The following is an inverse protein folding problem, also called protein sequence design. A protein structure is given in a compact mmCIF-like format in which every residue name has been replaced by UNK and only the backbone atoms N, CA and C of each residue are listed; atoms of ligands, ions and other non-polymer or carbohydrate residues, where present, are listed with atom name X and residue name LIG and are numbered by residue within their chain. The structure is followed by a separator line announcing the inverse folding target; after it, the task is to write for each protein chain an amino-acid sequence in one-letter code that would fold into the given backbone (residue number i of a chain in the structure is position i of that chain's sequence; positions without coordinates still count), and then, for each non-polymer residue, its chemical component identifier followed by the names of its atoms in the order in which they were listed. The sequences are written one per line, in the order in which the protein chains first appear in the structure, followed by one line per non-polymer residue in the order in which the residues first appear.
data_IF_200490489484
#
_entry.id   IF_200490489484
#
_cell.length_a   1.000
_cell.length_b   1.000
_cell.length_c   1.000
_cell.angle_alpha   90.00
_cell.angle_beta   90.00
_cell.angle_gamma   90.00
#
_symmetry.space_group_name_H-M   'P 1'
#
loop_
_entity.id
_entity.type
_entity.pdbx_description
1 polymer ?
#
# COMPACT_ATOMS: atom_id res chain seq x y z
N UNK A 1 17.65 27.32 -73.64
CA UNK A 1 15.95 27.36 -73.15
C UNK A 1 15.68 25.77 -72.58
N UNK A 2 16.13 25.60 -71.42
CA UNK A 2 15.20 24.46 -70.92
C UNK A 2 15.47 24.49 -69.57
N UNK A 3 14.30 24.86 -68.54
CA UNK A 3 15.00 24.55 -67.05
C UNK A 3 14.07 23.61 -66.43
N UNK A 4 14.53 22.56 -66.07
CA UNK A 4 13.87 21.48 -65.11
C UNK A 4 13.86 22.14 -63.69
N UNK A 5 12.31 22.14 -63.13
CA UNK A 5 12.00 22.10 -61.94
C UNK A 5 11.56 20.85 -61.50
N UNK A 6 12.50 20.72 -60.57
CA UNK A 6 12.15 19.58 -59.97
C UNK A 6 11.61 20.04 -58.55
N UNK A 7 9.96 19.32 -58.41
CA UNK A 7 9.10 19.65 -56.78
C UNK A 7 9.28 18.87 -56.46
N UNK A 8 9.82 19.44 -55.37
CA UNK A 8 10.23 18.29 -54.01
C UNK A 8 8.43 18.46 -52.92
N UNK A 9 7.92 16.96 -53.50
CA UNK A 9 6.97 16.96 -52.83
C UNK A 9 7.13 17.19 -50.98
N UNK A 10 6.79 17.74 -50.02
CA UNK A 10 7.06 17.70 -49.03
C UNK A 10 5.67 16.81 -48.44
N UNK A 11 6.12 15.87 -47.74
CA UNK A 11 5.01 15.05 -47.15
C UNK A 11 5.29 15.83 -45.41
N UNK A 12 4.44 16.89 -45.10
CA UNK A 12 4.14 17.04 -43.72
C UNK A 12 3.49 15.98 -43.44
N UNK A 13 4.54 14.77 -42.48
CA UNK A 13 3.59 13.95 -41.61
C UNK A 13 3.06 14.82 -40.12
N UNK A 14 1.94 15.65 -40.46
CA UNK A 14 1.07 15.92 -39.01
C UNK A 14 1.39 14.80 -37.74
N UNK A 15 2.46 14.79 -37.36
CA UNK A 15 2.62 13.94 -35.95
C UNK A 15 1.79 14.34 -34.74
N UNK A 16 -0.09 14.01 -34.82
CA UNK A 16 -0.69 13.82 -34.07
C UNK A 16 -0.25 13.52 -32.86
N UNK A 17 0.39 13.89 -31.70
CA UNK A 17 0.17 13.62 -30.52
C UNK A 17 -0.82 12.98 -30.00
N UNK A 18 -0.60 11.46 -30.18
CA UNK A 18 -1.72 10.74 -29.89
C UNK A 18 -1.58 10.56 -28.14
N UNK A 19 -2.26 11.32 -27.69
CA UNK A 19 -2.47 11.70 -25.78
C UNK A 19 -3.35 10.45 -25.77
N UNK A 20 -2.81 9.35 -25.59
CA UNK A 20 -3.21 8.60 -25.27
C UNK A 20 -3.70 8.66 -23.63
N UNK A 21 -4.95 9.31 -23.03
CA UNK A 21 -5.78 9.54 -21.60
C UNK A 21 -5.39 7.69 -21.42
N UNK A 22 -4.56 7.52 -20.18
CA UNK A 22 -4.58 6.44 -19.24
C UNK A 22 -5.18 6.48 -18.66
N UNK A 23 -6.70 5.76 -18.72
CA UNK A 23 -7.37 5.17 -17.64
C UNK A 23 -7.09 4.97 -16.39
N UNK A 24 -7.19 6.18 -15.43
CA UNK A 24 -6.55 6.33 -14.19
C UNK A 24 -7.44 5.13 -13.48
N UNK A 25 -6.43 3.97 -13.40
CA UNK A 25 -7.11 2.92 -12.61
C UNK A 25 -8.09 3.39 -11.24
N UNK A 26 -9.31 2.95 -11.34
CA UNK A 26 -9.85 3.37 -9.97
C UNK A 26 -9.19 2.66 -8.66
N UNK A 27 -8.90 4.06 -8.23
CA UNK A 27 -8.47 3.84 -6.92
C UNK A 27 -9.07 2.70 -5.36
N UNK A 28 -8.46 2.18 -4.83
CA UNK A 28 -9.01 0.99 -3.88
C UNK A 28 -10.08 1.95 -2.74
N UNK A 29 -10.14 2.78 -2.78
CA UNK A 29 -11.50 3.92 -1.92
C UNK A 29 -12.29 3.93 -2.94
N UNK A 30 -12.54 4.20 -4.21
CA UNK A 30 -13.17 4.42 -5.30
C UNK A 30 -14.05 2.59 -5.36
N UNK A 31 -13.39 1.84 -5.22
CA UNK A 31 -13.54 0.57 -5.20
C UNK A 31 -14.84 0.18 -4.16
N UNK A 32 -13.74 0.88 -3.33
CA UNK A 32 -14.78 0.31 -1.71
C UNK A 32 -16.14 1.50 -1.57
N UNK A 33 -15.97 2.15 -2.03
CA UNK A 33 -16.95 3.96 -2.31
C UNK A 33 -17.76 3.19 -3.12
N UNK A 34 -17.77 2.29 -4.37
CA UNK A 34 -18.49 2.58 -5.10
C UNK A 34 -19.38 0.62 -4.96
N UNK A 35 -18.47 -0.19 -4.73
CA UNK A 35 -19.21 -1.60 -4.05
C UNK A 35 -19.84 -1.07 -2.90
N UNK A 36 -19.62 -0.70 -1.90
CA UNK A 36 -21.09 -0.13 -0.84
C UNK A 36 -21.68 0.51 -1.42
N UNK A 37 -21.93 1.55 -1.86
CA UNK A 37 -22.81 2.03 -2.85
C UNK A 37 -23.77 0.91 -3.59
N UNK A 38 -23.57 0.21 -4.55
CA UNK A 38 -24.18 -0.60 -5.38
C UNK A 38 -25.32 -1.50 -3.98
N UNK A 39 -24.52 -1.90 -2.76
CA UNK A 39 -25.51 -2.09 -1.97
C UNK A 39 -26.44 -1.60 -1.48
N UNK A 40 -26.67 -0.87 -1.60
CA UNK A 40 -27.88 0.48 -0.84
C UNK A 40 -29.28 -0.18 -0.91
N UNK A 41 -29.98 -0.53 0.21
CA UNK A 41 -30.91 -1.43 -0.36
C UNK A 41 -31.40 -3.06 0.14
N UNK A 42 -29.99 -3.27 -0.04
CA UNK A 42 -29.95 -5.02 0.64
C UNK A 42 -30.69 -4.88 2.08
N UNK A 43 -31.37 -6.20 2.59
CA UNK A 43 -31.62 -5.86 3.94
C UNK A 43 -30.73 -5.99 4.85
N UNK A 44 -31.02 -5.62 6.42
CA UNK A 44 -30.26 -6.24 7.48
C UNK A 44 -30.42 -7.59 8.06
N UNK A 45 -29.64 -8.25 8.34
CA UNK A 45 -29.66 -9.89 8.61
C UNK A 45 -28.64 -9.81 9.72
N UNK A 46 -28.73 -10.34 11.07
CA UNK A 46 -27.78 -10.54 12.11
C UNK A 46 -27.00 -11.76 11.60
N UNK A 47 -25.72 -11.80 11.73
CA UNK A 47 -24.97 -12.35 11.54
C UNK A 47 -24.64 -12.74 9.58
N UNK A 48 -25.30 -12.10 8.84
CA UNK A 48 -25.36 -11.72 7.68
C UNK A 48 -24.36 -11.47 7.12
N UNK A 49 -23.59 -11.56 5.78
CA UNK A 49 -22.48 -11.49 4.67
C UNK A 49 -22.80 -11.53 4.00
N UNK A 50 -24.05 -11.31 2.99
CA UNK A 50 -24.09 -11.17 1.34
C UNK A 50 -24.86 -10.33 1.26
N UNK A 51 -25.10 -10.29 -0.17
CA UNK A 51 -26.00 -9.04 -0.81
C UNK A 51 -27.25 -9.55 -0.31
N UNK A 52 -27.66 -10.81 -0.21
CA UNK A 52 -29.17 -10.85 0.77
C UNK A 52 -29.79 -10.67 2.08
N UNK A 53 -28.48 -10.23 2.92
CA UNK A 53 -28.66 -9.77 3.73
C UNK A 53 -26.79 -9.36 4.53
N UNK A 54 -27.20 -8.57 5.44
CA UNK A 54 -26.10 -8.23 5.91
C UNK A 54 -26.29 -7.66 7.36
N UNK A 55 -25.55 -7.97 8.20
CA UNK A 55 -25.03 -6.73 9.57
C UNK A 55 -24.40 -5.80 9.18
N UNK A 56 -23.94 -4.72 10.37
CA UNK A 56 -22.86 -4.09 10.02
C UNK A 56 -21.29 -4.35 9.47
N UNK A 57 -20.98 -5.43 10.40
CA UNK A 57 -19.80 -5.77 9.81
C UNK A 57 -19.33 -6.79 9.16
N UNK A 58 -20.35 -7.71 8.66
CA UNK A 58 -20.75 -8.40 7.27
C UNK A 58 -20.42 -7.82 6.52
N UNK A 59 -21.43 -6.25 5.84
CA UNK A 59 -21.45 -5.23 5.42
C UNK A 59 -19.96 -4.75 4.81
N UNK A 60 -19.24 -3.96 6.20
CA UNK A 60 -17.68 -3.96 5.95
C UNK A 60 -16.85 -5.00 5.17
N UNK A 61 -17.12 -5.88 5.89
CA UNK A 61 -16.44 -7.30 5.53
C UNK A 61 -16.43 -7.30 3.78
N UNK A 62 -17.73 -8.02 3.53
CA UNK A 62 -18.09 -7.83 2.51
C UNK A 62 -17.17 -6.84 0.97
N UNK A 63 -17.57 -5.40 1.14
CA UNK A 63 -17.24 -4.49 0.31
C UNK A 63 -15.69 -4.46 0.50
N UNK A 64 -15.28 -4.51 1.40
CA UNK A 64 -13.91 -4.69 1.81
C UNK A 64 -13.12 -6.08 0.91
N UNK A 65 -13.66 -7.06 1.28
CA UNK A 65 -13.13 -8.19 0.22
C UNK A 65 -13.25 -8.34 -1.10
N UNK A 66 -14.16 -7.68 -1.57
CA UNK A 66 -14.53 -7.18 -3.12
C UNK A 66 -13.47 -6.37 -3.42
N UNK A 67 -12.26 -5.60 -2.72
CA UNK A 67 -11.13 -5.00 -3.11
C UNK A 67 -10.27 -5.27 -2.75
N UNK A 68 -10.38 -6.55 -2.09
CA UNK A 68 -8.99 -7.54 -1.95
C UNK A 68 -9.12 -7.53 -0.38
N UNK A 69 -9.23 -6.60 0.43
CA UNK A 69 -8.65 -6.33 2.02
C UNK A 69 -9.60 -7.38 2.89
N UNK A 70 -9.07 -7.97 3.73
CA UNK A 70 -9.49 -9.00 4.44
C UNK A 70 -9.66 -8.33 5.53
N UNK A 71 -11.13 -8.38 6.30
CA UNK A 71 -11.40 -7.69 7.43
C UNK A 71 -11.40 -8.52 8.70
N UNK A 72 -11.68 -7.94 9.75
CA UNK A 72 -12.34 -9.85 10.85
C UNK A 72 -13.62 -9.57 11.02
N UNK A 73 -14.05 -10.24 11.40
CA UNK A 73 -15.89 -10.58 11.22
C UNK A 73 -16.43 -9.35 12.21
N UNK A 74 -16.10 -9.33 12.94
CA UNK A 74 -17.15 -8.49 14.03
C UNK A 74 -16.73 -6.74 14.27
N UNK A 75 -17.61 -5.90 14.09
CA UNK A 75 -17.04 -4.99 14.36
C UNK A 75 -16.07 -4.06 15.41
N UNK A 76 -16.08 -4.84 16.56
CA UNK A 76 -15.01 -4.78 17.80
C UNK A 76 -13.94 -5.11 17.40
N UNK A 77 -13.72 -6.67 16.37
CA UNK A 77 -12.83 -6.70 15.83
C UNK A 77 -11.73 -5.92 14.97
N UNK A 78 -12.68 -5.19 14.04
CA UNK A 78 -12.34 -4.52 13.21
C UNK A 78 -12.01 -2.81 13.67
N UNK A 79 -12.68 -2.50 14.85
CA UNK A 79 -11.68 -1.03 15.47
C UNK A 79 -10.65 -1.13 15.99
N UNK A 80 -9.66 -2.88 16.19
CA UNK A 80 -7.85 -2.88 15.89
C UNK A 80 -7.86 -3.12 14.93
N UNK A 81 -8.38 -3.06 14.18
CA UNK A 81 -7.92 -3.18 12.46
C UNK A 81 -7.38 -1.71 11.69
N UNK A 82 -6.43 -1.90 11.16
CA UNK A 82 -5.48 -0.86 10.33
C UNK A 82 -5.13 0.44 11.50
N UNK A 83 -4.87 1.36 10.62
CA UNK A 83 -4.69 3.18 12.12
C UNK A 83 -5.06 3.50 12.50
N UNK A 84 -5.50 4.23 13.10
CA UNK A 84 -6.13 5.09 13.86
C UNK A 84 -6.11 6.48 13.03
N UNK A 85 -7.58 7.14 12.75
CA UNK A 85 -7.74 8.47 12.16
C UNK A 85 -8.46 8.92 12.74
N UNK A 86 -7.61 10.45 13.36
CA UNK A 86 -8.48 11.34 13.92
C UNK A 86 -10.41 12.02 12.94
N UNK A 87 -10.81 12.44 13.61
CA UNK A 87 -12.28 12.59 13.15
C UNK A 87 -12.03 13.94 12.38
N UNK A 88 -11.08 14.76 12.44
CA UNK A 88 -11.09 15.63 11.06
C UNK A 88 -9.70 15.44 10.42
N UNK A 89 -9.51 14.45 10.23
CA UNK A 89 -8.81 13.55 9.27
C UNK A 89 -9.16 12.48 8.33
N UNK A 90 -10.55 12.23 8.41
CA UNK A 90 -11.63 11.27 7.96
C UNK A 90 -11.18 11.37 6.27
N UNK A 91 -10.98 9.86 5.62
CA UNK A 91 -10.93 9.88 4.12
C UNK A 91 -11.68 9.19 3.55
N UNK A 92 -12.37 9.57 2.44
CA UNK A 92 -13.34 8.58 1.82
C UNK A 92 -12.73 7.14 1.45
N UNK A 93 -13.21 5.77 2.13
CA UNK A 93 -12.43 4.28 2.31
C UNK A 93 -12.53 4.23 4.12
N UNK A 94 -12.20 5.18 4.79
CA UNK A 94 -12.18 4.87 5.95
C UNK A 94 -13.27 4.21 7.10
N UNK A 95 -13.27 3.57 7.63
CA UNK A 95 -14.24 2.89 8.76
C UNK A 95 -14.49 3.71 9.74
N UNK A 96 -15.85 4.03 10.18
CA UNK A 96 -16.30 4.48 11.25
C UNK A 96 -17.00 3.22 11.98
N UNK A 97 -16.62 3.95 13.28
CA UNK A 97 -17.22 3.05 14.30
C UNK A 97 -18.25 3.90 15.76
N UNK A 98 -19.22 3.36 16.13
CA UNK A 98 -20.12 3.81 16.76
C UNK A 98 -20.14 3.10 18.33
N UNK A 99 -20.17 3.48 19.19
CA UNK A 99 -21.26 2.61 20.30
C UNK A 99 -22.47 3.27 21.10
N UNK A 100 -23.81 2.48 21.46
CA UNK A 100 -24.57 2.72 21.71
C UNK A 100 -24.16 3.23 23.45
N UNK A 101 -23.65 3.03 24.11
CA UNK A 101 -23.11 3.42 25.45
C UNK A 101 -22.28 4.67 25.64
N UNK A 102 -21.41 5.39 24.21
CA UNK A 102 -20.36 5.96 23.89
C UNK A 102 -18.88 6.02 24.96
N UNK A 103 -19.01 4.37 24.97
CA UNK A 103 -17.99 3.61 25.34
C UNK A 103 -16.88 3.50 24.37
N UNK A 104 -15.69 3.40 24.34
CA UNK A 104 -14.38 2.85 23.63
C UNK A 104 -14.26 1.32 23.67
N UNK A 105 -14.73 0.88 25.36
CA UNK A 105 -15.07 -0.87 25.26
C UNK A 105 -16.07 -1.28 24.68
N UNK A 106 -16.94 -0.75 24.07
CA UNK A 106 -18.22 -1.39 23.62
C UNK A 106 -18.60 -0.68 22.21
N UNK A 107 -18.01 -1.32 21.42
CA UNK A 107 -17.72 -1.16 19.84
C UNK A 107 -19.47 -1.82 19.35
N UNK A 108 -20.53 -1.31 19.27
CA UNK A 108 -21.50 -1.52 19.06
C UNK A 108 -21.84 -1.89 17.11
N UNK A 109 -21.48 -0.78 16.60
CA UNK A 109 -21.79 -0.59 14.83
C UNK A 109 -20.87 -0.03 14.49
N UNK A 110 -20.79 0.08 12.83
CA UNK A 110 -19.50 0.46 11.97
C UNK A 110 -20.11 0.89 10.67
N UNK A 111 -19.66 1.44 9.79
CA UNK A 111 -19.90 2.11 8.54
C UNK A 111 -18.62 2.57 7.78
N UNK A 112 -18.74 2.45 6.48
CA UNK A 112 -17.50 3.26 5.83
C UNK A 112 -18.21 4.70 5.35
N UNK A 113 -17.05 5.69 5.52
CA UNK A 113 -17.15 7.19 5.42
C UNK A 113 -16.67 7.36 4.16
N UNK A 114 -18.07 8.20 3.45
CA UNK A 114 -17.88 7.92 2.18
C UNK A 114 -17.43 9.40 1.52
N UNK A 115 -17.37 10.28 2.52
CA UNK A 115 -16.71 11.81 1.72
C UNK A 115 -18.02 12.84 2.79
N UNK A 116 -18.15 14.04 2.43
CA UNK A 116 -18.61 15.38 3.04
C UNK A 116 -19.55 14.97 4.24
N UNK A 117 -19.11 14.20 4.69
CA UNK A 117 -20.09 13.86 6.73
C UNK A 117 -20.76 12.87 6.64
N UNK A 118 -20.98 12.11 5.56
CA UNK A 118 -21.54 10.68 5.08
C UNK A 118 -21.13 9.24 5.69
N UNK A 119 -21.66 8.48 5.39
CA UNK A 119 -21.43 7.02 5.72
C UNK A 119 -22.06 6.12 5.12
N UNK A 120 -21.62 5.03 3.92
CA UNK A 120 -22.59 4.04 3.81
C UNK A 120 -22.47 2.92 5.03
N UNK A 121 -23.43 2.36 5.48
CA UNK A 121 -24.07 0.93 6.67
C UNK A 121 -24.92 0.66 6.17
N UNK A 122 -24.98 -1.13 7.00
CA UNK A 122 -25.87 -2.05 7.32
C UNK A 122 -26.95 -1.06 8.62
N UNK A 123 -27.96 -0.49 8.47
CA UNK A 123 -28.55 -0.25 9.38
C UNK A 123 -29.60 -1.69 9.92
N UNK A 124 -29.56 -1.74 11.41
CA UNK A 124 -30.63 -2.81 12.08
C UNK A 124 -32.20 -2.42 11.62
N UNK A 125 -32.56 -1.27 11.26
CA UNK A 125 -33.99 -1.16 10.49
C UNK A 125 -34.30 -0.73 9.70
N UNK A 126 -33.27 -0.16 8.36
CA UNK A 126 -32.98 -0.25 6.93
C UNK A 126 -32.35 -0.93 6.13
N UNK A 127 -31.90 -1.90 6.31
CA UNK A 127 -30.87 -2.25 5.38
C UNK A 127 -29.42 -1.42 5.64
N UNK A 128 -28.94 -1.51 4.38
CA UNK A 128 -28.05 -0.91 3.63
C UNK A 128 -28.27 0.64 3.17
N UNK A 129 -27.87 1.46 4.00
CA UNK A 129 -28.26 2.81 3.82
C UNK A 129 -27.35 3.98 3.62
N UNK A 130 -27.42 5.34 3.41
CA UNK A 130 -26.09 6.21 3.82
C UNK A 130 -26.68 7.32 4.69
N UNK A 131 -26.20 7.81 5.17
CA UNK A 131 -26.43 8.62 6.60
C UNK A 131 -25.37 9.60 6.92
N UNK A 132 -25.55 10.35 7.28
CA UNK A 132 -24.88 11.56 8.22
C UNK A 132 -24.02 11.09 9.28
N UNK A 133 -22.84 11.07 9.46
CA UNK A 133 -21.90 10.75 10.57
C UNK A 133 -22.34 11.96 11.87
N UNK A 134 -22.57 13.20 11.45
CA UNK A 134 -22.79 14.33 12.19
C UNK A 134 -24.80 14.37 12.37
N UNK A 135 -25.50 13.31 12.10
CA UNK A 135 -26.90 13.46 12.32
C UNK A 135 -26.73 13.33 14.44
N UNK A 136 -27.65 13.54 14.98
CA UNK A 136 -28.06 13.85 15.96
C UNK A 136 -28.26 12.17 16.83
N UNK A 137 -28.54 11.01 16.04
CA UNK A 137 -28.34 9.76 16.29
C UNK A 137 -26.63 9.55 16.63
N UNK A 138 -26.12 9.52 15.21
CA UNK A 138 -24.51 8.92 14.92
C UNK A 138 -23.50 9.82 15.44
N UNK A 139 -23.46 10.98 15.74
CA UNK A 139 -22.75 12.33 15.82
C UNK A 139 -22.18 12.15 17.50
N UNK A 140 -23.85 11.77 18.39
CA UNK A 140 -22.98 11.64 19.94
C UNK A 140 -22.61 9.73 20.23
N UNK A 141 -22.79 9.08 19.46
CA UNK A 141 -22.49 8.03 19.52
C UNK A 141 -21.11 7.26 18.91
N UNK A 142 -20.73 8.50 17.79
CA UNK A 142 -18.75 8.34 17.26
C UNK A 142 -18.00 7.74 18.06
N UNK A 143 -17.03 6.68 17.89
CA UNK A 143 -15.84 6.27 18.96
C UNK A 143 -14.69 6.85 18.17
N UNK A 144 -14.63 6.67 16.72
CA UNK A 144 -13.30 6.28 15.96
C UNK A 144 -13.17 6.38 14.49
N UNK A 145 -12.32 6.40 14.29
CA UNK A 145 -12.21 5.26 12.91
C UNK A 145 -10.83 5.26 12.47
N UNK A 146 -11.05 4.24 11.65
CA UNK A 146 -9.42 3.01 11.12
C UNK A 146 -9.89 3.53 9.79
N UNK A 147 -7.98 3.50 9.27
CA UNK A 147 -7.68 3.37 7.41
C UNK A 147 -7.09 1.81 7.58
N UNK A 148 -7.66 1.30 6.82
CA UNK A 148 -7.30 -0.06 6.41
C UNK A 148 -6.64 0.06 5.07
N UNK A 149 -7.08 0.69 4.32
CA UNK A 149 -6.70 1.44 2.93
C UNK A 149 -5.28 2.24 2.94
N UNK A 150 -4.33 1.25 2.12
CA UNK A 150 -2.96 2.33 2.02
C UNK A 150 -3.13 2.76 0.63
N UNK A 151 -2.94 4.09 0.74
CA UNK A 151 -2.82 5.30 -0.37
C UNK A 151 -1.44 4.85 -1.17
N UNK A 152 -0.72 4.13 -0.51
CA UNK A 152 0.22 3.92 -1.46
C UNK A 152 0.48 2.46 -2.38
N UNK A 153 -0.44 2.09 -2.49
CA UNK A 153 -0.42 0.64 -3.69
C UNK A 153 0.15 1.75 -4.87
N UNK A 154 1.42 1.77 -5.23
CA UNK A 154 1.88 1.43 -6.44
C UNK A 154 1.93 0.11 -6.54
N UNK A 155 1.03 -0.09 -7.97
CA UNK A 155 1.12 -1.57 -7.96
C UNK A 155 1.76 -1.32 -9.46
N UNK A 156 2.85 -2.52 -9.59
CA UNK A 156 3.88 -2.49 -10.81
C UNK A 156 2.78 -2.97 -12.06
N UNK A 157 3.63 -2.66 -13.45
CA UNK A 157 2.84 -3.36 -14.46
C UNK A 157 2.62 -4.29 -14.18
N UNK A 158 2.69 -5.46 -13.41
CA UNK A 158 1.94 -6.49 -13.51
C UNK A 158 1.45 -7.00 -11.88
N UNK A 159 0.97 -5.92 -11.82
CA UNK A 159 -0.49 -5.88 -10.47
C UNK A 159 0.52 -6.04 -9.39
N UNK A 160 2.01 -6.21 -9.11
CA UNK A 160 2.32 -6.25 -7.39
C UNK A 160 2.63 -5.09 -7.00
N UNK A 161 2.42 -5.76 -5.41
CA UNK A 161 2.47 -4.32 -4.61
C UNK A 161 3.78 -3.96 -4.05
N UNK A 162 3.93 -2.75 -4.96
CA UNK A 162 5.22 -1.95 -4.90
C UNK A 162 5.45 -1.35 -3.24
N UNK A 163 6.81 -1.40 -2.69
CA UNK A 163 6.81 -0.93 -1.79
C UNK A 163 8.01 0.64 -1.91
N UNK A 164 7.33 1.51 -1.74
CA UNK A 164 8.39 2.84 -2.23
C UNK A 164 9.61 2.96 -0.99
N UNK A 165 10.07 3.00 -1.15
CA UNK A 165 11.61 3.16 -0.88
C UNK A 165 12.06 5.33 -0.77
N UNK A 166 12.00 5.81 0.47
CA UNK A 166 12.95 6.57 -0.04
C UNK A 166 14.18 6.59 1.17
N UNK A 167 15.19 7.42 0.87
CA UNK A 167 16.65 7.52 0.85
C UNK A 167 17.28 9.10 1.34
N UNK A 168 17.43 9.36 2.42
CA UNK A 168 17.52 10.69 2.75
C UNK A 168 16.72 12.07 1.65
N UNK A 169 15.08 11.49 2.16
CA UNK A 169 14.19 12.23 1.12
C UNK A 169 13.87 12.14 0.01
N UNK A 170 14.75 11.28 -0.69
CA UNK A 170 14.74 11.25 -2.31
C UNK A 170 13.64 9.37 -2.07
N UNK A 171 13.19 9.40 -3.44
CA UNK A 171 12.67 8.23 -3.63
C UNK A 171 13.24 7.81 -4.75
N UNK A 172 13.57 6.66 -4.11
CA UNK A 172 14.71 5.48 -4.80
C UNK A 172 13.78 4.49 -5.91
N UNK A 173 14.54 5.32 -7.11
CA UNK A 173 14.07 4.91 -8.84
C UNK A 173 14.79 3.54 -8.89
N UNK A 174 14.54 2.51 -9.09
CA UNK A 174 14.91 1.27 -9.57
C UNK A 174 14.03 0.65 -10.93
N UNK A 175 15.14 -0.32 -11.84
CA UNK A 175 14.67 -0.96 -12.42
C UNK A 175 14.01 -2.39 -12.50
N UNK A 176 14.01 -2.66 -10.95
CA UNK A 176 13.02 -3.74 -10.35
C UNK A 176 12.69 -3.41 -9.24
N UNK A 177 11.41 -3.14 -8.93
CA UNK A 177 10.98 -2.47 -7.98
C UNK A 177 10.91 -3.47 -6.45
N UNK A 178 10.68 -2.55 -5.48
CA UNK A 178 11.09 -3.23 -3.85
C UNK A 178 9.64 -4.01 -3.49
N UNK A 179 9.95 -4.99 -3.38
CA UNK A 179 8.24 -5.75 -2.62
C UNK A 179 8.82 -6.12 -1.18
N UNK A 180 7.43 -6.93 -1.23
CA UNK A 180 7.01 -7.48 0.39
C UNK A 180 7.53 -8.85 0.02
N UNK A 181 8.37 -9.61 0.93
CA UNK A 181 8.66 -11.29 0.98
C UNK A 181 8.35 -11.59 2.44
N UNK A 182 7.15 -11.73 3.00
CA UNK A 182 6.95 -12.18 4.45
C UNK A 182 7.19 -11.64 5.52
N UNK A 183 6.68 -10.17 5.23
CA UNK A 183 7.00 -9.03 5.70
C UNK A 183 8.42 -8.68 5.84
N UNK A 184 9.35 -9.37 4.94
CA UNK A 184 10.22 -8.24 4.97
C UNK A 184 10.89 -7.70 3.82
N UNK A 185 10.52 -6.61 3.28
CA UNK A 185 11.20 -5.11 2.26
C UNK A 185 12.20 -6.25 1.89
N UNK A 186 11.99 -6.49 0.38
CA UNK A 186 13.00 -7.24 -0.51
C UNK A 186 13.31 -5.93 -1.60
N UNK A 187 14.79 -5.27 -1.65
CA UNK A 187 14.79 -4.58 -2.62
C UNK A 187 16.19 -4.73 -3.59
N UNK A 188 16.65 -4.39 -4.61
CA UNK A 188 17.93 -4.32 -5.60
C UNK A 188 18.72 -4.01 -5.22
N UNK A 189 19.62 -4.90 -4.34
CA UNK A 189 21.21 -4.49 -4.08
C UNK A 189 22.11 -2.81 -4.51
N UNK A 190 21.98 -3.08 -5.00
CA UNK A 190 23.04 -1.63 -6.24
C UNK A 190 22.14 -0.64 -5.87
N UNK A 191 20.70 -0.83 -5.98
CA UNK A 191 20.34 0.88 -5.80
C UNK A 191 20.18 1.60 -4.44
N UNK A 192 19.84 0.44 -3.50
CA UNK A 192 20.18 0.35 -1.73
C UNK A 192 21.26 1.02 -1.65
N UNK A 193 22.73 0.59 -2.19
CA UNK A 193 24.04 0.69 -1.69
C UNK A 193 24.22 2.05 -2.16
N UNK A 194 24.53 2.23 -3.55
CA UNK A 194 24.82 3.03 -4.01
C UNK A 194 24.30 4.48 -3.79
N UNK A 195 23.10 4.57 -3.74
CA UNK A 195 21.92 5.65 -3.11
C UNK A 195 22.91 6.14 -1.47
N UNK A 196 23.11 5.17 -1.13
CA UNK A 196 23.35 5.27 0.96
C UNK A 196 25.35 5.27 0.61
N UNK A 197 25.92 5.52 -0.65
CA UNK A 197 27.23 5.83 -1.25
C UNK A 197 28.42 4.31 -0.70
N UNK A 198 28.04 3.36 -0.91
CA UNK A 198 28.99 2.08 -0.62
C UNK A 198 28.95 1.55 -1.92
N UNK A 199 29.90 1.00 -1.91
CA UNK A 199 30.68 0.31 -3.24
C UNK A 199 30.58 -0.98 -2.99
N UNK A 200 29.66 -1.69 -4.27
CA UNK A 200 29.43 -3.04 -4.78
C UNK A 200 30.12 -3.58 -5.52
N UNK A 201 30.44 -5.36 -4.47
CA UNK A 201 30.99 -6.15 -5.19
C UNK A 201 30.19 -7.49 -5.53
N UNK A 202 30.34 -8.30 -6.46
CA UNK A 202 30.27 -9.10 -6.70
C UNK A 202 31.04 -10.69 -6.78
N UNK A 203 30.92 -11.38 -5.99
CA UNK A 203 31.55 -12.79 -6.21
C UNK A 203 30.33 -13.52 -6.74
N UNK A 204 31.00 -14.14 -8.25
CA UNK A 204 30.18 -15.16 -9.09
C UNK A 204 30.23 -16.66 -8.26
N UNK A 205 31.61 -17.19 -7.93
CA UNK A 205 31.98 -18.51 -7.22
C UNK A 205 31.46 -18.68 -6.11
N UNK A 206 30.92 -17.63 -5.32
CA UNK A 206 30.24 -17.55 -3.81
C UNK A 206 28.72 -17.42 -3.99
N UNK A 207 27.94 -16.55 -5.44
CA UNK A 207 27.11 -16.10 -5.28
C UNK A 207 26.64 -14.84 -4.24
N UNK A 208 27.87 -14.36 -4.07
CA UNK A 208 27.81 -13.53 -2.67
C UNK A 208 27.91 -11.84 -3.11
N UNK A 209 27.44 -11.20 -2.70
CA UNK A 209 27.40 -9.70 -2.78
C UNK A 209 27.79 -9.03 -1.19
N UNK A 210 29.16 -8.27 -1.79
CA UNK A 210 29.28 -7.04 -0.75
C UNK A 210 29.37 -5.86 -0.81
N UNK A 211 29.00 -5.71 0.04
CA UNK A 211 29.15 -3.77 0.13
C UNK A 211 29.96 -3.08 1.16
N UNK A 212 30.79 -2.02 0.96
CA UNK A 212 31.50 -1.51 1.71
C UNK A 212 31.82 -0.23 1.72
N UNK A 213 30.88 0.30 2.67
CA UNK A 213 31.04 1.82 3.30
C UNK A 213 32.39 2.07 4.37
N UNK A 214 33.18 2.78 3.96
CA UNK A 214 34.20 3.25 4.82
C UNK A 214 34.64 2.22 5.76
N UNK A 215 34.46 1.90 7.02
CA UNK A 215 34.88 1.17 7.45
C UNK A 215 34.04 -0.41 7.67
N UNK A 216 32.68 -0.09 7.25
CA UNK A 216 31.42 -0.71 7.49
C UNK A 216 31.53 -1.78 6.16
N UNK A 217 30.82 -2.72 6.87
CA UNK A 217 31.10 -3.56 5.36
C UNK A 217 29.02 -4.77 5.32
N UNK A 218 28.61 -5.15 4.45
CA UNK A 218 27.89 -5.87 4.86
C UNK A 218 28.09 -7.76 3.44
N UNK A 219 27.84 -8.53 3.96
CA UNK A 219 27.56 -9.39 2.84
C UNK A 219 26.57 -10.40 2.73
N UNK A 220 25.81 -10.61 1.85
CA UNK A 220 24.79 -11.74 1.77
C UNK A 220 24.84 -12.63 0.56
N UNK A 221 24.40 -13.98 1.14
CA UNK A 221 24.83 -15.16 -0.28
C UNK A 221 23.27 -15.40 -0.68
N UNK A 222 23.43 -15.64 -2.39
CA UNK A 222 22.09 -15.98 -2.57
C UNK A 222 21.30 -17.23 -1.52
N UNK A 223 20.09 -17.59 -1.51
CA UNK A 223 19.79 -18.72 -0.90
C UNK A 223 20.11 -18.88 0.76
N UNK A 224 21.14 -17.81 1.19
CA UNK A 224 21.57 -18.60 2.66
C UNK A 224 20.83 -17.13 3.24
N UNK A 225 20.50 -17.93 4.61
CA UNK A 225 19.81 -16.97 5.66
C UNK A 225 20.92 -16.12 6.59
N UNK A 226 22.15 -16.20 6.32
CA UNK A 226 23.56 -16.04 7.00
C UNK A 226 23.90 -14.52 6.04
N UNK A 227 23.79 -13.53 7.42
CA UNK A 227 24.36 -12.28 6.91
C UNK A 227 25.51 -12.26 7.53
N UNK A 228 26.41 -11.05 6.97
CA UNK A 228 27.70 -10.31 8.05
C UNK A 228 27.83 -8.84 7.84
N UNK A 229 27.97 -8.84 9.21
CA UNK A 229 27.93 -6.99 9.02
C UNK A 229 29.42 -6.55 9.74
N UNK A 230 30.29 -5.92 9.23
CA UNK A 230 31.63 -5.56 9.56
C UNK A 230 32.22 -6.57 10.23
N UNK A 231 32.19 -8.11 9.55
CA UNK A 231 32.53 -9.12 10.16
C UNK A 231 32.08 -10.00 10.90
N UNK A 232 31.16 -9.16 11.82
CA UNK A 232 30.03 -10.40 12.71
C UNK A 232 29.12 -11.04 11.40
N UNK A 233 28.71 -12.56 12.46
CA UNK A 233 27.27 -13.08 11.59
C UNK A 233 26.09 -12.80 12.25
N UNK A 234 24.98 -12.44 11.33
CA UNK A 234 23.30 -12.44 11.81
C UNK A 234 22.66 -13.21 10.92
N UNK A 235 21.52 -13.51 11.30
CA UNK A 235 20.31 -14.31 11.08
C UNK A 235 19.59 -13.46 10.03
N UNK A 236 18.93 -13.84 8.98
CA UNK A 236 18.10 -12.71 7.89
C UNK A 236 16.65 -13.46 8.31
N UNK A 237 16.08 -12.91 8.23
CA UNK A 237 14.29 -12.74 8.30
C UNK A 237 14.55 -13.54 7.05
N UNK A 238 14.54 -12.74 5.78
CA UNK A 238 14.76 -13.94 4.56
C UNK A 238 16.16 -13.74 4.01
N UNK A 239 16.42 -14.69 3.30
CA UNK A 239 18.05 -14.39 2.39
C UNK A 239 18.00 -13.54 1.30
N UNK A 240 18.85 -13.37 0.98
CA UNK A 240 19.33 -12.71 -0.46
C UNK A 240 18.71 -13.99 -1.54
N UNK A 241 18.09 -13.20 -2.75
CA UNK A 241 17.68 -13.75 -3.54
C UNK A 241 17.95 -13.44 -5.08
N UNK A 242 17.96 -13.91 -6.33
CA UNK A 242 17.75 -13.21 -7.82
C UNK A 242 16.44 -13.06 -8.08
N UNK A 243 15.33 -12.11 -8.43
CA UNK A 243 14.40 -11.89 -9.51
C UNK A 243 14.82 -11.01 -10.43
N UNK A 244 14.66 -11.88 -12.11
CA UNK A 244 14.91 -11.23 -12.88
C UNK A 244 16.59 -11.03 -12.84
N UNK A 245 17.15 -10.16 -13.03
CA UNK A 245 18.75 -10.05 -13.31
C UNK A 245 19.40 -9.01 -12.12
N UNK A 246 18.20 -8.88 -11.17
CA UNK A 246 18.67 -8.42 -9.92
C UNK A 246 19.09 -9.46 -8.72
N UNK A 247 19.86 -9.22 -8.38
CA UNK A 247 19.96 -9.70 -6.92
C UNK A 247 19.24 -8.59 -5.16
N UNK A 248 18.14 -9.41 -4.72
CA UNK A 248 17.46 -8.26 -3.87
C UNK A 248 17.55 -9.17 -2.47
N UNK A 249 17.95 -8.24 -1.50
CA UNK A 249 18.38 -8.08 -0.21
C UNK A 249 17.27 -7.48 0.54
N UNK A 250 16.94 -8.11 1.86
CA UNK A 250 16.49 -7.62 3.03
C UNK A 250 16.63 -5.70 3.30
N UNK A 251 16.11 -5.13 2.89
CA UNK A 251 16.37 -3.60 3.03
C UNK A 251 16.77 -3.73 4.38
N UNK A 252 16.50 -3.64 5.85
CA UNK A 252 16.65 -3.55 7.02
C UNK A 252 17.99 -3.81 7.32
N UNK A 253 18.26 -5.25 7.27
CA UNK A 253 19.43 -5.98 7.67
C UNK A 253 20.81 -5.04 6.82
N UNK A 254 20.66 -4.79 5.38
CA UNK A 254 21.44 -4.04 4.53
C UNK A 254 21.63 -2.54 5.15
N UNK A 255 20.56 -1.59 4.89
CA UNK A 255 20.98 -0.42 5.69
C UNK A 255 21.22 -0.18 7.05
N UNK A 256 20.81 -0.84 7.69
CA UNK A 256 21.30 -0.98 9.58
C UNK A 256 22.73 -1.23 9.78
N UNK A 257 23.10 -1.98 8.51
CA UNK A 257 24.57 -2.79 8.72
C UNK A 257 25.78 -1.78 8.53
N UNK A 258 25.28 -0.56 7.00
CA UNK A 258 25.84 0.54 6.47
C UNK A 258 26.05 1.50 7.94
N UNK A 259 24.41 1.86 9.23
CA UNK A 259 24.43 2.49 9.62
C UNK A 259 23.52 3.63 9.17
N UNK A 260 22.44 3.54 8.96
CA UNK A 260 21.52 4.31 8.30
C UNK A 260 20.29 3.80 9.15
N UNK A 261 19.32 4.29 9.47
CA UNK A 261 17.90 4.43 10.48
C UNK A 261 16.91 3.86 9.32
N UNK A 262 16.37 3.38 9.62
CA UNK A 262 15.35 2.12 8.64
C UNK A 262 14.01 2.44 9.78
N UNK A 263 13.33 3.43 9.10
CA UNK A 263 11.74 3.59 9.26
C UNK A 263 10.42 2.78 8.59
N UNK A 264 9.71 2.10 9.11
CA UNK A 264 8.61 1.70 7.99
C UNK A 264 7.28 2.61 8.54
N UNK A 265 6.63 3.61 7.57
CA UNK A 265 5.48 4.02 7.72
C UNK A 265 4.54 2.91 7.48
N UNK A 266 3.99 2.62 8.29
CA UNK A 266 2.95 1.42 8.16
C UNK A 266 1.64 2.11 7.49
N UNK A 267 1.24 3.13 8.20
CA UNK A 267 0.31 3.78 6.91
C UNK A 267 0.06 4.56 5.59
N UNK A 268 1.48 5.01 5.24
CA UNK A 268 1.88 5.09 3.89
C UNK A 268 2.43 3.72 3.03
N UNK A 269 2.91 2.58 4.16
CA UNK A 269 3.67 1.43 3.39
C UNK A 269 4.91 1.57 2.58
N UNK A 270 5.33 2.59 3.18
CA UNK A 270 6.94 3.38 2.86
C UNK A 270 7.81 3.11 3.79
N UNK A 271 9.27 2.91 3.36
CA UNK A 271 10.70 2.56 3.82
C UNK A 271 10.58 3.59 4.03
N UNK A 272 11.13 4.52 4.86
CA UNK A 272 12.23 5.82 4.86
C UNK A 272 13.84 5.37 5.14
N UNK A 273 14.70 5.61 4.94
CA UNK A 273 16.27 5.59 5.03
C UNK A 273 16.72 6.82 5.63
N UNK A 274 17.28 6.84 6.57
CA UNK A 274 17.92 8.50 6.53
C UNK A 274 19.47 8.02 7.34
N UNK A 275 20.43 8.61 6.86
CA UNK A 275 21.86 8.64 7.49
C UNK A 275 22.52 10.15 7.82
#
# INVERSE_FOLDING_TARGET
MKRWIIIAAAFLFAFTPFFEQEAQASSISDQVISTGKSQVGAPYQWGGTTPSGFDCSGFTGYVFNKAGISLPRTAAQQFGAGDYVSKSNLRPGDLVFFSETRSVGNITHNGIYIGNGDMVHASGSRGVEIRSISSFYWDPRYVGARRVISENEQVDSSGNEVIPVTINGKTLQTDQDPFLQNDTTMVPLRAIFEELGADVEWNNSLRQAEATLGSKSVKVAINDRTGYASGSRFSLEEPAMIRGDRTMVPLRFVSESLGADVNWNRSARTVTINQ
#
